data_IF_684419633111
#
_entry.id   IF_684419633111
#
_cell.length_a   1.000
_cell.length_b   1.000
_cell.length_c   1.000
_cell.angle_alpha   90.00
_cell.angle_beta   90.00
_cell.angle_gamma   90.00
#
_symmetry.space_group_name_H-M   'P 1'
#
loop_
_entity.id
_entity.type
_entity.pdbx_description
1 polymer ?
#
# COMPACT_ATOMS: atom_id res chain seq x y z
N UNK A 1 26.38 -10.03 0.76
CA UNK A 1 26.05 -11.18 0.63
C UNK A 1 25.18 -11.35 -0.37
N UNK A 2 25.39 -11.66 -1.87
CA UNK A 2 24.16 -11.87 -2.39
C UNK A 2 23.28 -12.99 -1.84
N UNK A 3 21.71 -12.60 -2.18
CA UNK A 3 20.76 -13.73 -1.28
C UNK A 3 20.24 -15.01 -1.99
N UNK A 4 21.17 -15.18 -3.07
CA UNK A 4 20.49 -16.36 -3.97
C UNK A 4 21.47 -17.68 -3.92
N UNK A 5 22.36 -18.05 -3.13
CA UNK A 5 22.94 -19.32 -2.24
C UNK A 5 21.53 -20.18 -1.84
N UNK A 6 21.23 -20.65 -2.55
CA UNK A 6 20.17 -21.97 -1.94
C UNK A 6 21.64 -23.25 -1.44
N UNK A 7 21.55 -23.39 -0.16
CA UNK A 7 22.24 -24.92 0.24
C UNK A 7 21.61 -25.92 -0.28
N UNK A 8 22.77 -27.10 -0.25
CA UNK A 8 22.57 -28.29 -0.76
C UNK A 8 21.29 -28.80 -1.19
N UNK A 9 20.80 -28.70 0.14
CA UNK A 9 19.39 -28.97 0.30
C UNK A 9 18.39 -27.97 -0.40
N UNK A 10 18.37 -27.33 -0.97
CA UNK A 10 17.41 -26.76 -1.54
C UNK A 10 17.19 -25.58 -0.84
N UNK A 11 17.48 -25.50 0.52
CA UNK A 11 16.61 -24.55 1.73
C UNK A 11 17.58 -23.16 1.27
N UNK A 12 16.93 -21.57 0.93
CA UNK A 12 17.43 -20.42 1.13
C UNK A 12 16.54 -19.73 2.47
N UNK A 13 17.99 -19.26 3.03
CA UNK A 13 17.54 -18.26 4.30
C UNK A 13 16.90 -17.38 3.62
N UNK A 14 15.29 -16.85 3.80
CA UNK A 14 14.53 -16.27 3.53
C UNK A 14 14.25 -14.74 4.05
N UNK A 15 14.43 -13.59 3.29
CA UNK A 15 14.21 -12.55 3.67
C UNK A 15 13.70 -11.98 5.00
N UNK A 16 13.77 -11.94 6.24
CA UNK A 16 12.30 -11.38 6.94
C UNK A 16 11.71 -9.76 6.63
N UNK A 17 10.44 -10.26 6.43
CA UNK A 17 9.80 -9.18 6.53
C UNK A 17 9.56 -8.07 7.64
N UNK A 18 10.26 -7.64 8.26
CA UNK A 18 10.78 -6.90 9.29
C UNK A 18 10.44 -5.81 9.57
N UNK A 19 9.89 -4.85 9.88
CA UNK A 19 9.59 -3.68 9.91
C UNK A 19 10.43 -2.44 10.57
N UNK A 20 11.44 -2.00 10.18
CA UNK A 20 12.09 -1.12 11.25
C UNK A 20 11.69 -0.07 11.21
N UNK A 21 10.94 -0.17 12.73
CA UNK A 21 10.16 1.48 13.13
C UNK A 21 10.63 2.45 12.80
N UNK A 22 12.46 2.34 13.46
CA UNK A 22 13.51 3.44 13.43
C UNK A 22 13.55 4.41 12.07
N UNK A 23 13.12 3.74 11.04
CA UNK A 23 13.43 4.45 9.70
C UNK A 23 11.94 4.32 8.94
N UNK A 24 10.88 3.39 9.90
CA UNK A 24 9.74 4.09 8.85
C UNK A 24 8.90 5.35 9.09
N UNK A 25 8.95 6.19 8.32
CA UNK A 25 8.27 7.63 8.07
C UNK A 25 6.67 7.15 8.02
N UNK A 26 6.23 7.43 9.23
CA UNK A 26 4.98 7.48 9.67
C UNK A 26 3.85 8.56 8.66
N UNK A 27 4.16 10.07 8.10
CA UNK A 27 3.76 11.40 7.91
C UNK A 27 2.66 11.14 7.02
N UNK A 28 2.91 9.67 5.88
CA UNK A 28 2.24 9.41 4.47
C UNK A 28 0.78 9.09 5.66
N UNK A 29 1.16 8.42 6.07
CA UNK A 29 -0.14 7.51 6.86
C UNK A 29 -1.34 8.16 8.19
N UNK A 30 -0.64 9.29 8.46
CA UNK A 30 -0.76 10.12 9.26
C UNK A 30 -1.66 11.37 8.42
N UNK A 31 -0.98 11.54 7.31
CA UNK A 31 -1.99 12.36 6.30
C UNK A 31 -2.88 11.69 5.75
N UNK A 32 -2.90 10.83 5.39
CA UNK A 32 -3.89 9.62 5.03
C UNK A 32 -5.24 9.54 5.70
N UNK A 33 -4.79 9.01 7.33
CA UNK A 33 -5.47 9.22 8.32
C UNK A 33 -6.62 10.22 8.65
N UNK A 34 -5.80 11.67 7.83
CA UNK A 34 -6.29 12.81 8.73
C UNK A 34 -7.94 13.02 7.54
N UNK A 35 -7.47 12.83 6.39
CA UNK A 35 -8.22 13.62 5.36
C UNK A 35 -9.35 12.35 5.14
N UNK A 36 -8.59 10.80 5.31
CA UNK A 36 -9.70 9.29 5.06
C UNK A 36 -9.83 9.04 6.12
N UNK A 37 -10.32 9.64 7.31
CA UNK A 37 -10.81 8.50 8.95
C UNK A 37 -11.03 7.44 8.40
N UNK A 38 -12.00 6.93 7.12
CA UNK A 38 -12.81 5.38 7.29
C UNK A 38 -11.46 4.50 6.70
N UNK A 39 -10.19 5.06 6.58
CA UNK A 39 -8.97 4.29 6.08
C UNK A 39 -8.71 3.04 7.48
N UNK A 40 -8.76 3.92 8.80
CA UNK A 40 -8.50 3.47 9.91
C UNK A 40 -9.77 2.01 9.88
N UNK A 41 -10.83 2.06 9.55
CA UNK A 41 -11.46 0.80 9.62
C UNK A 41 -11.16 -0.64 8.64
N UNK A 42 -9.73 -0.23 7.92
CA UNK A 42 -9.72 -1.30 7.01
C UNK A 42 -8.98 -2.38 7.78
N UNK A 43 -9.83 -3.92 7.51
CA UNK A 43 -9.26 -4.99 7.97
C UNK A 43 -8.28 -5.55 7.35
N UNK A 44 -8.29 -5.42 6.09
CA UNK A 44 -7.05 -5.82 5.09
C UNK A 44 -8.08 -7.53 4.36
N UNK A 45 -8.93 -7.31 4.48
CA UNK A 45 -10.06 -8.25 3.60
C UNK A 45 -9.57 -8.34 2.24
N UNK A 46 -9.20 -7.65 1.15
CA UNK A 46 -8.88 -8.03 -0.02
C UNK A 46 -9.60 -8.11 -1.45
N UNK A 47 -11.21 -7.90 -0.36
CA UNK A 47 -12.35 -7.41 -1.98
C UNK A 47 -12.23 -6.65 -2.78
N UNK A 48 -11.63 -5.46 -2.09
CA UNK A 48 -11.19 -3.83 -3.20
C UNK A 48 -9.94 -4.83 -4.06
N UNK A 49 -9.65 -5.37 -3.64
CA UNK A 49 -8.14 -6.30 -4.70
C UNK A 49 -9.09 -7.32 -5.78
N UNK A 50 -9.82 -8.36 -5.29
CA UNK A 50 -10.42 -9.11 -5.97
C UNK A 50 -11.59 -8.58 -7.54
N UNK A 51 -11.84 -7.31 -7.34
CA UNK A 51 -12.63 -6.27 -7.74
C UNK A 51 -11.23 -5.31 -8.72
N UNK A 52 -10.54 -5.45 -8.73
CA UNK A 52 -9.73 -4.44 -9.03
C UNK A 52 -9.20 -5.09 -10.53
N UNK A 53 -9.75 -4.17 -11.43
CA UNK A 53 -9.26 -4.08 -13.03
C UNK A 53 -8.10 -3.68 -13.11
N UNK A 54 -7.31 -2.82 -12.30
CA UNK A 54 -5.73 -2.71 -13.01
C UNK A 54 -5.26 -3.96 -12.28
N UNK A 55 -5.47 -4.49 -11.27
CA UNK A 55 -5.12 -5.50 -10.79
C UNK A 55 -4.90 -7.20 -11.73
N UNK A 56 -5.74 -7.03 -12.54
CA UNK A 56 -5.93 -8.39 -13.68
C UNK A 56 -4.78 -7.72 -14.93
N UNK A 57 -4.42 -6.59 -14.72
CA UNK A 57 -3.55 -6.29 -16.13
C UNK A 57 -2.41 -6.01 -15.62
N UNK A 58 -2.05 -5.74 -14.26
CA UNK A 58 -0.90 -5.35 -13.65
C UNK A 58 -0.76 -5.55 -12.31
N UNK A 59 0.10 -5.88 -11.68
CA UNK A 59 0.70 -6.24 -10.20
C UNK A 59 0.31 -5.49 -9.02
N UNK A 60 -0.97 -4.50 -9.46
CA UNK A 60 -1.68 -3.74 -8.45
C UNK A 60 -2.18 -4.40 -7.94
N UNK A 61 -1.68 -4.22 -6.59
CA UNK A 61 -2.72 -4.53 -5.19
C UNK A 61 -3.50 -3.64 -4.31
N UNK A 62 -4.63 -3.05 -4.12
CA UNK A 62 -5.25 -2.34 -3.07
C UNK A 62 -4.73 -2.63 -1.95
N UNK A 63 -4.92 -4.05 -1.65
CA UNK A 63 -4.92 -4.30 0.05
C UNK A 63 -3.57 -4.19 0.42
N UNK A 64 -2.38 -4.47 -0.63
CA UNK A 64 -0.66 -4.39 -0.62
C UNK A 64 -0.61 -2.86 -0.15
N UNK A 65 -1.06 -2.19 -1.38
CA UNK A 65 -0.83 -0.52 -1.04
C UNK A 65 -1.68 -0.46 0.36
N UNK A 66 -2.69 -0.61 0.80
CA UNK A 66 -3.14 -0.54 2.24
C UNK A 66 -1.59 -0.79 3.46
N UNK A 67 -1.30 -1.95 3.03
CA UNK A 67 -0.26 -2.45 3.93
C UNK A 67 0.93 -1.72 3.76
N UNK A 68 1.38 -0.93 2.51
CA UNK A 68 2.54 -0.06 2.74
C UNK A 68 2.37 1.05 3.37
N UNK A 69 0.82 2.12 2.93
CA UNK A 69 0.82 3.03 4.05
C UNK A 69 0.53 2.59 5.30
N UNK A 70 0.15 1.52 6.28
CA UNK A 70 0.38 1.48 7.06
C UNK A 70 1.62 1.19 7.78
N UNK A 71 2.75 0.70 7.24
CA UNK A 71 3.92 0.04 7.51
C UNK A 71 5.21 1.49 7.43
N UNK A 72 4.65 2.37 6.35
CA UNK A 72 5.48 3.25 6.28
C UNK A 72 6.57 3.08 5.44
N UNK A 73 5.69 2.17 4.41
CA UNK A 73 6.66 1.83 3.11
C UNK A 73 6.61 2.63 2.07
N UNK A 74 7.56 3.66 1.72
CA UNK A 74 7.01 4.93 0.84
C UNK A 74 7.94 4.50 -0.60
N UNK A 75 8.79 3.64 -0.91
CA UNK A 75 9.60 2.98 -1.80
C UNK A 75 8.39 2.27 -3.03
N UNK A 76 8.03 1.39 -2.47
CA UNK A 76 7.27 0.61 -2.94
C UNK A 76 5.42 1.18 -3.32
N UNK A 77 5.29 1.98 -2.39
CA UNK A 77 4.12 2.63 -2.48
C UNK A 77 4.16 3.27 -3.41
N UNK A 78 5.01 4.17 -4.05
CA UNK A 78 5.25 5.27 -5.21
C UNK A 78 4.90 4.81 -6.11
N UNK A 79 5.04 3.37 -6.51
CA UNK A 79 5.25 2.76 -7.79
C UNK A 79 3.82 2.03 -7.89
N UNK A 80 3.05 1.59 -6.54
CA UNK A 80 1.95 0.74 -6.87
C UNK A 80 0.79 2.16 -7.03
N UNK A 81 0.64 3.02 -6.46
CA UNK A 81 -0.19 4.64 -6.34
C UNK A 81 -0.43 5.19 -7.59
N UNK A 82 0.56 4.47 -8.66
CA UNK A 82 0.53 5.27 -10.05
C UNK A 82 -0.39 4.38 -11.07
N UNK A 83 -0.48 2.78 -10.30
CA UNK A 83 -1.20 2.13 -11.17
C UNK A 83 -2.59 2.26 -11.16
N UNK A 84 -3.30 2.78 -10.11
CA UNK A 84 -4.89 2.93 -9.95
C UNK A 84 -5.55 3.82 -11.05
N UNK A 85 -6.00 3.93 -11.42
CA UNK A 85 -7.05 4.67 -12.51
C UNK A 85 -7.92 5.30 -12.02
N UNK A 86 -8.56 5.07 -10.71
CA UNK A 86 -9.84 5.74 -10.01
C UNK A 86 -10.78 5.62 -10.37
N UNK A 87 -11.19 4.20 -10.59
CA UNK A 87 -12.72 3.68 -11.25
C UNK A 87 -13.73 3.52 -10.04
N UNK A 88 -13.29 3.24 -9.01
CA UNK A 88 -14.16 3.84 -7.64
C UNK A 88 -14.56 2.35 -7.17
N UNK A 89 -14.23 0.95 -8.17
CA UNK A 89 -15.01 0.15 -8.02
C UNK A 89 -15.18 -0.47 -6.62
N UNK A 90 -13.82 -0.73 -6.04
CA UNK A 90 -13.42 -0.96 -4.72
C UNK A 90 -13.95 -0.50 -3.80
N UNK A 91 -14.81 0.60 -3.68
CA UNK A 91 -15.94 1.18 -2.18
C UNK A 91 -17.03 0.24 -2.68
N UNK A 92 -17.22 0.12 -4.15
CA UNK A 92 -18.84 -1.02 -4.00
C UNK A 92 -18.86 -2.59 -3.41
N UNK A 93 -17.64 -2.75 -3.10
CA UNK A 93 -17.12 -4.08 -2.54
C UNK A 93 -16.85 -4.31 -0.97
N UNK A 94 -16.78 -2.93 -0.29
CA UNK A 94 -16.11 -3.02 0.80
C UNK A 94 -17.02 -3.00 1.90
N UNK A 95 -16.79 -4.15 2.86
CA UNK A 95 -17.31 -4.34 3.44
C UNK A 95 -17.76 -3.35 5.01
N UNK A 96 -16.78 -2.16 4.87
CA UNK A 96 -16.93 -1.82 6.19
C UNK A 96 -17.43 0.05 5.19
N UNK A 97 -17.36 0.29 4.44
CA UNK A 97 -17.51 1.22 3.82
C UNK A 97 -16.64 2.06 3.98
N UNK A 98 -15.04 1.43 3.55
CA UNK A 98 -14.20 2.50 3.30
C UNK A 98 -13.77 3.12 2.19
N UNK A 99 -13.93 4.57 2.05
CA UNK A 99 -13.27 4.90 0.71
C UNK A 99 -12.40 5.22 -0.01
N UNK A 100 -11.78 3.21 -0.33
CA UNK A 100 -10.60 3.30 -1.16
C UNK A 100 -10.08 4.03 -2.12
N UNK A 101 -10.93 4.93 -3.01
CA UNK A 101 -10.90 5.43 -3.93
C UNK A 101 -10.25 6.73 -3.42
N UNK A 102 -10.81 7.38 -2.46
CA UNK A 102 -9.88 8.67 -1.77
C UNK A 102 -8.52 7.97 -0.98
N UNK A 103 -8.38 6.84 -0.24
CA UNK A 103 -7.12 6.23 0.10
C UNK A 103 -6.11 6.64 -0.46
N UNK A 104 -6.62 6.11 -1.91
CA UNK A 104 -5.09 6.53 -3.16
C UNK A 104 -5.08 7.62 -3.67
N UNK A 105 -5.95 7.86 -4.00
CA UNK A 105 -5.98 9.74 -4.51
C UNK A 105 -5.36 10.36 -3.13
N UNK A 106 -5.09 10.27 -2.03
CA UNK A 106 -4.66 11.20 -0.68
C UNK A 106 -3.26 10.76 -0.54
N UNK A 107 -2.67 9.38 -0.41
CA UNK A 107 -1.93 8.97 -0.72
C UNK A 107 -0.92 9.18 -1.89
N UNK A 108 -1.07 9.18 -2.86
CA UNK A 108 -0.57 10.27 -4.29
C UNK A 108 -0.22 11.50 -3.99
N UNK A 109 -1.37 12.41 -3.42
CA UNK A 109 -1.17 13.68 -2.80
C UNK A 109 -0.10 13.45 -1.72
N UNK A 110 0.07 12.71 -1.16
CA UNK A 110 0.73 12.35 0.36
C UNK A 110 2.53 12.58 -0.29
N UNK A 111 2.16 12.03 -1.38
CA UNK A 111 3.92 11.08 -1.80
C UNK A 111 4.27 12.89 -2.63
N UNK A 112 3.75 12.96 -3.46
CA UNK A 112 3.69 14.46 -4.02
C UNK A 112 4.34 15.76 -3.03
N UNK A 113 3.88 15.60 -2.07
CA UNK A 113 4.61 16.36 -0.89
C UNK A 113 5.00 16.38 -0.42
N UNK A 114 5.61 14.69 0.08
CA UNK A 114 6.70 14.34 0.36
C UNK A 114 8.03 15.04 -0.25
N UNK A 115 7.94 14.84 -1.45
CA UNK A 115 8.78 15.10 -2.85
C UNK A 115 9.13 16.81 -2.50
N UNK A 116 8.47 17.34 -2.36
CA UNK A 116 8.43 19.00 -1.97
C UNK A 116 8.67 18.90 -0.53
N UNK A 117 8.94 18.13 -0.13
CA UNK A 117 9.44 18.45 1.49
C UNK A 117 8.46 19.47 2.46
N UNK A 118 7.24 18.83 1.98
CA UNK A 118 6.01 20.09 2.16
C UNK A 118 4.88 19.14 3.34
N UNK A 119 5.15 17.98 3.54
CA UNK A 119 4.69 16.71 4.42
C UNK A 119 5.13 16.75 6.04
#
# INVERSE_FOLDING_TARGET
MNVKQANKFGFSINRSRLIDYDTSDRKVREYVTLREPSFKLCFACGGCTATCTAGQHTSFNLRRLNTYIRRGEIEPLREEVTRCMLCGKCLLVCPRGVNTRNVVAMAAEAIRKLERNEL
#
